data_IF_576603225103
#
_entry.id   IF_576603225103
#
_cell.length_a   1.000
_cell.length_b   1.000
_cell.length_c   1.000
_cell.angle_alpha   90.00
_cell.angle_beta   90.00
_cell.angle_gamma   90.00
#
_symmetry.space_group_name_H-M   'P 1'
#
loop_
_entity.id
_entity.type
_entity.pdbx_description
1 polymer ?
2 non-polymer ?
#
# COMPACT_ATOMS: atom_id res chain seq x y z
N UNK A 9 23.96 9.96 -13.86
CA UNK A 9 23.87 8.46 -13.93
C UNK A 9 22.47 7.92 -13.59
N UNK A 10 21.92 7.18 -14.55
CA UNK A 10 20.74 6.35 -14.28
C UNK A 10 21.01 5.58 -12.99
N UNK A 11 19.98 5.44 -12.17
CA UNK A 11 20.06 4.86 -10.85
C UNK A 11 18.73 5.34 -10.43
N UNK A 12 18.32 6.37 -11.17
CA UNK A 12 17.07 7.03 -10.95
C UNK A 12 16.05 5.93 -10.88
N UNK A 13 16.03 5.06 -11.90
CA UNK A 13 15.06 3.96 -11.91
C UNK A 13 15.08 3.13 -10.62
N UNK A 14 16.28 2.65 -10.26
CA UNK A 14 16.47 1.85 -9.07
C UNK A 14 15.69 2.52 -7.96
N UNK A 15 16.23 3.62 -7.46
CA UNK A 15 15.54 4.46 -6.52
C UNK A 15 14.09 4.65 -6.93
N UNK A 16 13.83 4.97 -8.20
CA UNK A 16 12.45 5.31 -8.57
C UNK A 16 11.49 4.12 -8.47
N UNK A 17 11.86 3.02 -9.11
CA UNK A 17 11.05 1.82 -9.01
C UNK A 17 10.86 1.45 -7.54
N UNK A 18 11.97 1.31 -6.78
CA UNK A 18 11.95 0.88 -5.39
C UNK A 18 10.98 1.66 -4.55
N UNK A 19 10.91 2.95 -4.79
CA UNK A 19 10.06 3.80 -3.96
C UNK A 19 8.64 3.64 -4.40
N UNK A 20 8.47 3.48 -5.70
CA UNK A 20 7.14 3.44 -6.27
C UNK A 20 6.43 2.19 -5.80
N UNK A 21 7.19 1.11 -5.68
CA UNK A 21 6.73 -0.08 -4.98
C UNK A 21 6.48 0.20 -3.50
N UNK A 22 7.46 0.83 -2.83
CA UNK A 22 7.43 1.15 -1.40
C UNK A 22 6.11 1.85 -0.97
N UNK A 23 5.78 2.90 -1.71
CA UNK A 23 4.47 3.56 -1.71
C UNK A 23 3.28 2.59 -1.82
N UNK A 24 3.18 1.94 -2.99
CA UNK A 24 2.11 1.01 -3.27
C UNK A 24 1.90 0.11 -2.09
N UNK A 25 2.98 -0.40 -1.50
CA UNK A 25 2.85 -1.39 -0.42
C UNK A 25 2.18 -0.78 0.78
N UNK A 26 2.55 0.44 1.07
CA UNK A 26 1.91 1.18 2.14
C UNK A 26 0.42 1.16 1.98
N UNK A 27 -0.04 1.36 0.75
CA UNK A 27 -1.46 1.25 0.44
C UNK A 27 -2.03 -0.15 0.68
N UNK A 28 -1.23 -1.17 0.45
CA UNK A 28 -1.73 -2.50 0.67
C UNK A 28 -2.12 -2.62 2.16
N UNK A 29 -1.28 -2.13 3.04
CA UNK A 29 -1.58 -2.25 4.46
C UNK A 29 -2.95 -1.67 4.75
N UNK A 30 -3.31 -0.57 4.06
CA UNK A 30 -4.56 0.21 4.32
C UNK A 30 -5.82 -0.62 4.17
N UNK A 31 -5.75 -1.53 3.18
CA UNK A 31 -6.75 -2.56 2.97
C UNK A 31 -6.88 -3.42 4.20
N UNK A 32 -5.79 -4.11 4.56
CA UNK A 32 -5.79 -5.01 5.74
C UNK A 32 -6.42 -4.33 6.94
N UNK A 33 -6.08 -3.04 7.13
CA UNK A 33 -6.62 -2.24 8.23
C UNK A 33 -8.13 -2.23 8.12
N UNK A 34 -8.62 -1.79 6.96
CA UNK A 34 -10.02 -1.94 6.56
C UNK A 34 -10.56 -3.21 7.15
N UNK A 35 -10.06 -4.35 6.67
CA UNK A 35 -10.49 -5.68 7.10
C UNK A 35 -10.88 -5.94 8.55
N UNK A 36 -10.26 -5.20 9.47
CA UNK A 36 -10.65 -5.24 10.88
C UNK A 36 -11.97 -4.47 11.10
N UNK A 37 -11.99 -3.23 10.60
CA UNK A 37 -13.01 -2.23 10.90
C UNK A 37 -14.43 -2.76 10.83
N UNK A 38 -14.75 -3.40 9.70
CA UNK A 38 -16.14 -3.78 9.33
C UNK A 38 -17.06 -4.29 10.45
N UNK A 41 -20.71 -13.75 15.26
CA UNK A 41 -20.03 -14.26 14.05
C UNK A 41 -18.55 -13.82 13.90
N UNK A 42 -17.67 -14.82 13.83
CA UNK A 42 -16.25 -14.58 13.75
C UNK A 42 -15.91 -14.23 12.33
N UNK A 43 -15.07 -15.08 11.75
CA UNK A 43 -14.68 -15.10 10.34
C UNK A 43 -15.40 -14.24 9.34
N UNK A 44 -14.67 -13.39 8.65
CA UNK A 44 -15.02 -13.06 7.27
C UNK A 44 -13.80 -13.36 6.45
N UNK A 45 -13.78 -14.53 5.81
CA UNK A 45 -12.78 -14.80 4.78
C UNK A 45 -13.06 -13.79 3.68
N UNK A 46 -12.02 -13.11 3.20
CA UNK A 46 -12.23 -12.20 2.10
C UNK A 46 -11.12 -12.34 1.08
N UNK A 47 -11.41 -11.87 -0.12
CA UNK A 47 -10.51 -11.99 -1.25
C UNK A 47 -10.64 -10.73 -2.11
N UNK A 48 -9.53 -10.04 -2.37
CA UNK A 48 -9.57 -8.72 -2.99
C UNK A 48 -8.67 -8.65 -4.25
N UNK A 49 -8.90 -7.64 -5.10
CA UNK A 49 -7.85 -7.04 -5.95
C UNK A 49 -7.70 -5.53 -5.76
N UNK A 50 -6.48 -5.04 -5.91
CA UNK A 50 -6.24 -3.61 -5.76
C UNK A 50 -5.40 -3.25 -6.98
N UNK A 51 -5.96 -2.37 -7.80
CA UNK A 51 -5.27 -1.85 -8.95
C UNK A 51 -4.84 -0.40 -8.70
N UNK A 52 -3.52 -0.16 -8.72
CA UNK A 52 -2.96 1.22 -8.62
C UNK A 52 -2.45 1.73 -9.97
N UNK A 53 -2.72 3.01 -10.25
CA UNK A 53 -2.19 3.65 -11.43
C UNK A 53 -1.84 5.09 -11.13
N UNK A 54 -0.58 5.45 -11.23
CA UNK A 54 -0.16 6.81 -10.99
C UNK A 54 0.68 7.36 -12.13
N UNK A 55 0.92 8.68 -12.14
CA UNK A 55 1.95 9.33 -13.00
C UNK A 55 2.75 10.30 -12.14
N UNK A 56 4.00 10.55 -12.56
CA UNK A 56 4.96 11.33 -11.76
C UNK A 56 5.30 12.72 -12.25
N UNK A 57 5.56 12.93 -13.55
CA UNK A 57 6.05 14.26 -14.03
C UNK A 57 4.99 15.36 -14.17
N UNK A 61 10.23 14.09 -20.75
CA UNK A 61 10.55 13.36 -19.53
C UNK A 61 9.34 13.27 -18.58
N UNK A 62 8.66 12.11 -18.56
CA UNK A 62 7.42 11.93 -17.79
C UNK A 62 7.16 10.53 -17.17
N UNK A 63 7.03 10.48 -15.85
CA UNK A 63 6.86 9.23 -15.11
C UNK A 63 5.48 8.60 -15.16
N UNK A 64 5.43 7.29 -14.92
CA UNK A 64 4.20 6.51 -14.96
C UNK A 64 4.34 5.23 -14.15
N UNK A 65 3.21 4.70 -13.69
CA UNK A 65 3.16 3.42 -12.96
C UNK A 65 1.82 2.70 -13.13
N UNK A 66 1.86 1.36 -13.03
CA UNK A 66 0.67 0.52 -12.84
C UNK A 66 0.95 -0.74 -12.02
N UNK A 67 0.09 -1.04 -11.04
CA UNK A 67 0.25 -2.22 -10.21
C UNK A 67 -1.04 -2.97 -9.93
N UNK A 68 -0.92 -4.30 -9.86
CA UNK A 68 -2.03 -5.23 -9.61
C UNK A 68 -1.64 -6.28 -8.56
N UNK A 69 -2.45 -6.46 -7.54
CA UNK A 69 -2.16 -7.47 -6.52
C UNK A 69 -3.39 -8.33 -6.17
N UNK A 70 -3.21 -9.65 -6.09
CA UNK A 70 -4.21 -10.59 -5.59
C UNK A 70 -3.95 -10.78 -4.11
N UNK A 71 -5.01 -11.16 -3.35
CA UNK A 71 -4.93 -11.15 -1.87
C UNK A 71 -6.03 -11.96 -1.14
N UNK A 72 -5.62 -12.90 -0.27
CA UNK A 72 -6.52 -13.67 0.62
C UNK A 72 -6.16 -13.65 2.09
N UNK A 73 -7.13 -13.26 2.92
CA UNK A 73 -6.93 -13.21 4.36
C UNK A 73 -8.21 -13.35 5.16
N UNK A 74 -8.04 -13.42 6.48
CA UNK A 74 -9.14 -13.70 7.39
C UNK A 74 -9.19 -12.70 8.53
N UNK A 75 -10.38 -12.55 9.10
CA UNK A 75 -10.72 -11.49 10.06
C UNK A 75 -11.54 -12.05 11.25
N UNK A 76 -10.79 -12.75 12.10
CA UNK A 76 -11.24 -13.33 13.35
C UNK A 76 -11.58 -12.29 14.42
N UNK A 77 -12.77 -12.44 14.97
CA UNK A 77 -13.19 -11.72 16.14
C UNK A 77 -12.79 -12.62 17.31
N UNK A 78 -11.56 -12.44 17.80
CA UNK A 78 -11.02 -13.31 18.87
C UNK A 78 -11.57 -13.01 20.26
N UNK A 79 -12.56 -12.13 20.37
CA UNK A 79 -13.23 -11.90 21.65
C UNK A 79 -13.98 -10.58 21.80
N UNK A 80 -14.36 -10.29 23.04
CA UNK A 80 -14.91 -9.00 23.43
C UNK A 80 -13.96 -7.84 23.00
N UNK A 81 -14.44 -6.98 22.12
CA UNK A 81 -13.65 -5.83 21.64
C UNK A 81 -12.39 -6.11 20.80
N UNK A 82 -12.12 -7.37 20.52
CA UNK A 82 -10.92 -7.69 19.77
C UNK A 82 -11.17 -8.37 18.43
N UNK A 83 -10.44 -7.89 17.41
CA UNK A 83 -10.40 -8.42 16.06
C UNK A 83 -8.97 -8.69 15.64
N UNK A 84 -8.78 -9.76 14.88
CA UNK A 84 -7.44 -10.24 14.60
C UNK A 84 -7.47 -10.62 13.15
N UNK A 85 -6.43 -10.26 12.40
CA UNK A 85 -6.49 -10.47 10.95
C UNK A 85 -5.14 -10.71 10.34
N UNK A 86 -5.01 -11.83 9.63
CA UNK A 86 -3.80 -12.16 8.90
C UNK A 86 -4.16 -12.37 7.43
N UNK A 87 -3.60 -11.53 6.58
CA UNK A 87 -3.78 -11.60 5.14
C UNK A 87 -2.44 -11.93 4.46
N UNK A 88 -2.50 -12.77 3.42
CA UNK A 88 -1.39 -12.95 2.48
C UNK A 88 -1.80 -12.67 1.02
N UNK A 89 -0.94 -11.96 0.30
CA UNK A 89 -1.21 -11.66 -1.08
C UNK A 89 0.07 -11.57 -1.88
N UNK A 90 -0.07 -11.16 -3.12
CA UNK A 90 1.09 -11.00 -3.94
C UNK A 90 0.85 -9.77 -4.77
N UNK A 91 1.79 -9.43 -5.63
CA UNK A 91 1.69 -8.26 -6.46
C UNK A 91 2.74 -8.26 -7.54
N UNK A 92 2.33 -7.74 -8.70
CA UNK A 92 3.20 -7.43 -9.82
C UNK A 92 3.08 -5.93 -10.01
N UNK A 93 4.17 -5.28 -10.38
CA UNK A 93 4.17 -3.84 -10.61
C UNK A 93 5.17 -3.37 -11.64
N UNK A 94 4.73 -2.44 -12.49
CA UNK A 94 5.59 -1.88 -13.54
C UNK A 94 5.77 -0.36 -13.46
N UNK A 95 6.96 0.08 -13.90
CA UNK A 95 7.34 1.49 -13.92
C UNK A 95 7.95 1.81 -15.29
N UNK A 96 7.35 2.80 -15.97
CA UNK A 96 7.88 3.32 -17.24
C UNK A 96 8.37 4.75 -17.02
N UNK A 97 9.64 4.97 -17.32
CA UNK A 97 10.27 6.30 -17.33
C UNK A 97 10.88 6.53 -18.72
N UNK A 98 11.71 7.57 -18.87
CA UNK A 98 12.26 7.88 -20.19
C UNK A 98 12.83 6.64 -20.91
N UNK A 99 13.93 6.12 -20.38
CA UNK A 99 14.69 5.06 -21.01
C UNK A 99 14.63 3.74 -20.23
N UNK A 100 14.14 3.82 -18.99
CA UNK A 100 14.15 2.69 -18.07
C UNK A 100 12.75 2.15 -17.71
N UNK A 101 12.64 0.82 -17.68
CA UNK A 101 11.44 0.10 -17.23
C UNK A 101 11.75 -0.75 -16.04
N UNK A 102 10.77 -0.92 -15.17
CA UNK A 102 10.96 -1.78 -14.03
C UNK A 102 9.73 -2.63 -13.80
N UNK A 103 9.89 -3.94 -13.88
CA UNK A 103 8.83 -4.85 -13.50
C UNK A 103 9.16 -5.27 -12.11
N UNK A 104 8.14 -5.49 -11.31
CA UNK A 104 8.32 -5.77 -9.90
C UNK A 104 7.54 -6.99 -9.59
N UNK A 105 7.99 -7.76 -8.62
CA UNK A 105 7.28 -8.95 -8.21
C UNK A 105 7.43 -9.13 -6.74
N UNK A 106 6.33 -9.49 -6.09
CA UNK A 106 6.28 -9.55 -4.65
C UNK A 106 5.21 -10.54 -4.14
N UNK A 107 5.41 -10.91 -2.87
CA UNK A 107 4.58 -11.75 -2.02
C UNK A 107 4.85 -11.26 -0.60
N UNK A 108 3.78 -10.93 0.09
CA UNK A 108 3.90 -10.42 1.42
C UNK A 108 2.91 -11.04 2.37
N UNK A 109 3.17 -10.85 3.63
CA UNK A 109 2.35 -11.38 4.69
C UNK A 109 1.98 -10.15 5.53
N UNK A 110 0.67 -9.93 5.66
CA UNK A 110 0.12 -8.84 6.46
C UNK A 110 -0.63 -9.39 7.68
N UNK A 111 -0.69 -8.60 8.75
CA UNK A 111 -1.42 -8.95 9.95
C UNK A 111 -1.83 -7.68 10.69
N UNK A 112 -2.98 -7.71 11.32
CA UNK A 112 -3.44 -6.58 12.11
C UNK A 112 -4.31 -6.98 13.30
N UNK A 113 -4.13 -6.20 14.36
CA UNK A 113 -4.85 -6.42 15.59
C UNK A 113 -5.49 -5.14 16.03
N UNK A 114 -6.82 -5.23 16.19
CA UNK A 114 -7.71 -4.12 16.50
C UNK A 114 -8.29 -4.22 17.92
N UNK A 115 -7.81 -3.42 18.86
CA UNK A 115 -8.46 -3.41 20.17
C UNK A 115 -9.47 -2.27 20.29
N UNK A 116 -10.68 -2.59 20.72
CA UNK A 116 -11.70 -1.56 20.96
C UNK A 116 -11.86 -1.12 22.40
N UNK A 117 -12.13 0.17 22.54
CA UNK A 117 -12.46 0.70 23.83
C UNK A 117 -13.96 0.89 23.82
N UNK A 118 -14.75 -0.11 24.25
CA UNK A 118 -16.19 0.08 24.25
C UNK A 118 -16.59 0.73 22.95
N UNK A 119 -17.56 1.63 22.93
CA UNK A 119 -17.95 2.19 21.62
C UNK A 119 -17.45 3.58 21.22
N UNK A 120 -16.32 4.02 21.77
CA UNK A 120 -15.72 5.34 21.48
C UNK A 120 -14.61 5.35 20.44
N UNK A 121 -13.67 4.41 20.53
CA UNK A 121 -12.53 4.32 19.62
C UNK A 121 -11.68 3.07 19.82
N UNK A 122 -10.50 3.06 19.21
CA UNK A 122 -9.76 1.78 19.06
C UNK A 122 -8.27 1.84 18.73
N UNK A 123 -7.57 0.78 19.03
CA UNK A 123 -6.17 0.71 18.65
C UNK A 123 -5.93 -0.33 17.56
N UNK A 124 -4.94 -0.06 16.72
CA UNK A 124 -4.60 -0.97 15.65
C UNK A 124 -3.10 -1.15 15.71
N UNK A 125 -2.68 -2.38 15.95
CA UNK A 125 -1.29 -2.77 15.79
C UNK A 125 -1.25 -3.48 14.45
N UNK A 126 -0.30 -3.11 13.60
CA UNK A 126 -0.27 -3.65 12.24
C UNK A 126 1.12 -4.02 11.80
N UNK A 127 1.23 -5.15 11.08
CA UNK A 127 2.52 -5.68 10.67
C UNK A 127 2.52 -6.24 9.24
N UNK A 128 3.69 -6.18 8.60
CA UNK A 128 3.90 -6.68 7.25
C UNK A 128 5.35 -6.99 6.92
N UNK A 129 5.52 -8.15 6.34
CA UNK A 129 6.80 -8.54 5.84
C UNK A 129 6.61 -8.94 4.42
N UNK A 130 7.55 -8.54 3.57
CA UNK A 130 7.37 -8.62 2.15
C UNK A 130 8.67 -8.75 1.42
N UNK A 131 8.64 -9.71 0.50
CA UNK A 131 9.70 -9.91 -0.45
C UNK A 131 9.30 -9.28 -1.79
N UNK A 132 10.32 -8.84 -2.53
CA UNK A 132 10.16 -8.20 -3.84
C UNK A 132 11.45 -8.30 -4.65
N UNK A 133 11.27 -8.44 -5.96
CA UNK A 133 12.35 -8.47 -6.91
C UNK A 133 11.99 -7.42 -7.97
N UNK A 134 13.00 -6.65 -8.39
CA UNK A 134 12.87 -5.74 -9.52
C UNK A 134 13.78 -6.22 -10.58
N UNK A 135 13.20 -6.51 -11.72
CA UNK A 135 13.98 -6.65 -12.90
C UNK A 135 13.93 -5.27 -13.45
N UNK A 136 15.10 -4.64 -13.57
CA UNK A 136 15.24 -3.34 -14.21
C UNK A 136 15.84 -3.54 -15.58
N UNK A 137 15.54 -2.61 -16.48
CA UNK A 137 16.14 -2.58 -17.81
C UNK A 137 16.10 -1.16 -18.36
N UNK A 138 17.26 -0.64 -18.72
CA UNK A 138 17.39 0.77 -19.14
C UNK A 138 18.38 1.03 -20.28
N UNK A 139 18.10 2.05 -21.09
CA UNK A 139 18.99 2.46 -22.16
C UNK A 139 20.09 3.22 -21.45
N UNK A 140 21.24 2.57 -21.31
CA UNK A 140 22.33 3.08 -20.47
C UNK A 140 23.30 3.89 -21.29
N UNK A 141 22.98 3.99 -22.58
CA UNK A 141 23.81 4.66 -23.57
C UNK A 141 23.07 4.58 -24.88
N UNK A 142 23.58 5.26 -25.90
CA UNK A 142 22.99 5.16 -27.22
C UNK A 142 23.25 3.75 -27.73
N UNK A 143 22.18 3.07 -28.17
CA UNK A 143 22.25 1.70 -28.73
C UNK A 143 22.61 0.55 -27.76
N UNK A 144 22.76 0.84 -26.46
CA UNK A 144 23.22 -0.15 -25.49
C UNK A 144 22.23 -0.42 -24.34
N UNK A 145 21.92 -1.70 -24.15
CA UNK A 145 21.06 -2.11 -23.05
C UNK A 145 21.93 -2.44 -21.84
N UNK A 146 21.40 -2.14 -20.64
CA UNK A 146 21.88 -2.62 -19.33
C UNK A 146 20.66 -3.05 -18.48
N UNK A 147 20.60 -4.34 -18.18
CA UNK A 147 19.54 -4.85 -17.33
C UNK A 147 20.23 -5.24 -16.04
N UNK A 148 19.45 -5.45 -14.98
CA UNK A 148 20.00 -5.97 -13.75
C UNK A 148 18.90 -6.60 -12.93
N UNK A 149 19.24 -7.53 -12.05
CA UNK A 149 18.22 -8.05 -11.14
C UNK A 149 18.54 -7.72 -9.69
N UNK A 150 17.52 -7.25 -8.99
CA UNK A 150 17.67 -6.76 -7.61
C UNK A 150 16.59 -7.26 -6.64
N UNK A 151 17.06 -7.74 -5.50
CA UNK A 151 16.28 -8.49 -4.53
C UNK A 151 16.21 -7.78 -3.20
N UNK A 152 15.13 -7.98 -2.44
CA UNK A 152 14.93 -7.19 -1.24
C UNK A 152 13.75 -7.54 -0.37
N UNK A 153 13.53 -6.73 0.65
CA UNK A 153 12.50 -6.94 1.66
C UNK A 153 11.98 -5.59 2.14
N UNK A 154 10.66 -5.42 2.16
CA UNK A 154 10.05 -4.32 2.89
C UNK A 154 9.50 -4.93 4.15
N UNK A 155 9.39 -4.14 5.20
CA UNK A 155 8.86 -4.62 6.46
C UNK A 155 8.13 -3.49 7.11
N UNK A 156 6.87 -3.73 7.46
CA UNK A 156 6.04 -2.64 7.88
C UNK A 156 5.46 -2.81 9.29
N UNK A 157 5.52 -1.74 10.08
CA UNK A 157 5.10 -1.76 11.48
C UNK A 157 4.31 -0.51 11.69
N UNK A 158 3.17 -0.60 12.38
CA UNK A 158 2.25 0.53 12.41
C UNK A 158 1.31 0.65 13.57
N UNK A 159 1.28 1.83 14.17
CA UNK A 159 0.37 2.19 15.26
C UNK A 159 -0.76 3.06 14.70
N UNK A 160 -1.95 3.00 15.31
CA UNK A 160 -3.12 3.68 14.76
C UNK A 160 -4.32 3.66 15.69
N UNK A 161 -4.82 4.82 16.08
CA UNK A 161 -5.92 4.90 17.03
C UNK A 161 -7.07 5.70 16.46
N UNK A 162 -8.30 5.40 16.84
CA UNK A 162 -9.46 6.07 16.24
C UNK A 162 -10.62 6.33 17.19
N UNK A 163 -11.48 7.28 16.80
CA UNK A 163 -12.75 7.61 17.50
C UNK A 163 -13.96 7.55 16.59
N UNK A 164 -14.99 6.88 17.06
CA UNK A 164 -16.33 7.01 16.49
C UNK A 164 -16.94 8.35 16.91
N UNK A 165 -17.69 8.97 16.00
CA UNK A 165 -18.22 10.32 16.19
C UNK A 165 -19.60 10.32 15.54
N UNK A 166 -20.60 10.97 16.13
CA UNK A 166 -21.84 11.30 15.39
C UNK A 166 -21.86 12.74 14.84
N UNK A 170 -29.47 9.01 10.89
CA UNK A 170 -28.62 8.04 10.20
C UNK A 170 -27.36 8.67 9.54
N UNK A 171 -26.19 8.05 9.79
CA UNK A 171 -24.90 8.51 9.25
C UNK A 171 -23.84 8.63 10.35
N UNK A 172 -22.56 8.51 9.99
CA UNK A 172 -21.50 8.38 11.02
C UNK A 172 -20.10 8.83 10.59
N UNK A 173 -19.37 9.44 11.53
CA UNK A 173 -18.07 10.03 11.25
C UNK A 173 -16.90 9.42 12.02
N UNK A 174 -15.75 9.31 11.36
CA UNK A 174 -14.57 8.71 11.98
C UNK A 174 -13.26 9.45 11.66
N UNK A 175 -12.52 9.76 12.71
CA UNK A 175 -11.30 10.55 12.66
C UNK A 175 -10.21 9.74 13.29
N UNK A 176 -9.15 9.52 12.54
CA UNK A 176 -8.24 8.44 12.87
C UNK A 176 -6.84 8.74 12.37
N UNK A 177 -5.82 8.41 13.16
CA UNK A 177 -4.47 8.65 12.70
C UNK A 177 -3.42 7.85 13.45
N UNK A 178 -2.20 7.88 12.94
CA UNK A 178 -1.10 7.20 13.56
C UNK A 178 0.15 7.26 12.72
N UNK A 179 1.02 6.27 12.87
CA UNK A 179 2.33 6.33 12.29
C UNK A 179 2.69 5.01 11.73
N UNK A 180 3.49 5.03 10.68
CA UNK A 180 3.95 3.79 10.10
C UNK A 180 5.45 3.86 9.94
N UNK A 181 6.11 2.71 10.08
CA UNK A 181 7.53 2.69 9.83
C UNK A 181 7.88 1.53 8.92
N UNK A 182 8.45 1.92 7.78
CA UNK A 182 8.80 1.04 6.68
C UNK A 182 10.25 0.67 6.81
N UNK A 183 10.55 -0.63 6.78
CA UNK A 183 11.96 -0.99 6.77
C UNK A 183 12.31 -1.76 5.53
N UNK A 184 13.15 -1.13 4.71
CA UNK A 184 13.57 -1.67 3.43
C UNK A 184 15.05 -2.12 3.44
N UNK A 185 15.23 -3.41 3.19
CA UNK A 185 16.55 -3.99 3.05
C UNK A 185 16.59 -4.52 1.62
N UNK A 186 17.57 -4.05 0.84
CA UNK A 186 17.70 -4.43 -0.57
C UNK A 186 19.08 -5.07 -0.77
N UNK A 187 19.15 -6.16 -1.51
CA UNK A 187 20.38 -6.91 -1.69
C UNK A 187 21.30 -6.22 -2.68
N UNK A 188 22.51 -6.81 -2.86
CA UNK A 188 23.63 -6.24 -3.65
C UNK A 188 23.67 -6.81 -5.05
N UNK A 189 23.57 -5.97 -6.07
CA UNK A 189 23.33 -6.48 -7.42
C UNK A 189 24.30 -5.98 -8.50
N UNK A 190 24.10 -6.50 -9.71
CA UNK A 190 24.97 -6.23 -10.87
C UNK A 190 24.14 -5.74 -12.05
N UNK A 191 24.70 -4.87 -12.87
CA UNK A 191 24.01 -4.41 -14.07
C UNK A 191 24.78 -4.97 -15.28
N UNK A 192 24.29 -6.11 -15.75
CA UNK A 192 24.88 -6.86 -16.86
C UNK A 192 24.54 -6.29 -18.25
N UNK A 193 25.58 -6.10 -19.07
CA UNK A 193 25.39 -5.82 -20.47
C UNK A 193 26.29 -4.71 -20.96
N UNK A 194 25.84 -3.47 -20.74
CA UNK A 194 26.63 -2.28 -21.05
C UNK A 194 27.61 -2.04 -19.91
N UNK A 195 28.86 -1.72 -20.25
CA UNK A 195 29.94 -1.58 -19.26
C UNK A 195 29.85 -0.30 -18.42
N UNK A 196 28.87 0.55 -18.72
CA UNK A 196 28.61 1.73 -17.90
C UNK A 196 27.46 1.50 -16.87
N UNK A 197 27.25 0.23 -16.52
CA UNK A 197 26.20 -0.19 -15.59
C UNK A 197 26.68 -0.36 -14.16
N UNK A 198 25.82 0.04 -13.21
CA UNK A 198 26.20 0.09 -11.79
C UNK A 198 26.41 -1.30 -11.19
N UNK A 199 27.19 -1.37 -10.12
CA UNK A 199 27.21 -2.53 -9.23
C UNK A 199 26.66 -2.12 -7.88
N UNK A 200 25.39 -2.42 -7.66
CA UNK A 200 24.68 -2.08 -6.44
C UNK A 200 25.33 -2.59 -5.18
N UNK A 201 25.59 -1.64 -4.28
CA UNK A 201 26.01 -1.93 -2.92
C UNK A 201 24.71 -1.98 -2.17
N UNK A 202 24.59 -2.88 -1.18
CA UNK A 202 23.30 -3.06 -0.47
C UNK A 202 22.76 -1.77 0.17
N UNK A 203 21.56 -1.87 0.75
CA UNK A 203 20.79 -0.70 1.14
C UNK A 203 19.83 -1.03 2.28
N UNK A 204 20.06 -0.39 3.43
CA UNK A 204 19.11 -0.36 4.54
C UNK A 204 18.59 1.05 4.57
N UNK A 205 17.27 1.21 4.66
CA UNK A 205 16.64 2.51 4.84
C UNK A 205 15.34 2.34 5.62
N UNK A 206 14.98 3.29 6.48
CA UNK A 206 13.77 3.22 7.31
C UNK A 206 13.05 4.57 7.39
N UNK A 207 11.73 4.57 7.57
CA UNK A 207 10.98 5.81 7.41
C UNK A 207 9.70 5.92 8.24
N UNK A 208 9.70 6.85 9.17
CA UNK A 208 8.49 7.21 9.87
C UNK A 208 7.51 8.00 8.99
N UNK A 209 6.24 7.64 9.09
CA UNK A 209 5.14 8.27 8.35
C UNK A 209 3.96 8.72 9.25
N UNK A 210 3.58 10.00 9.17
CA UNK A 210 2.39 10.48 9.82
C UNK A 210 1.17 10.17 8.95
N UNK A 211 0.07 9.75 9.59
CA UNK A 211 -1.15 9.36 8.89
C UNK A 211 -2.41 9.94 9.55
N UNK A 212 -3.28 10.60 8.78
CA UNK A 212 -4.39 11.40 9.34
C UNK A 212 -5.63 11.48 8.46
N UNK A 213 -6.65 10.67 8.74
CA UNK A 213 -7.80 10.55 7.87
C UNK A 213 -9.15 10.72 8.53
N UNK A 214 -10.13 11.17 7.75
CA UNK A 214 -11.47 11.45 8.20
C UNK A 214 -12.37 10.61 7.35
N UNK A 215 -13.30 9.84 7.94
CA UNK A 215 -14.18 8.95 7.16
C UNK A 215 -15.66 9.12 7.47
N UNK A 216 -16.42 9.62 6.48
CA UNK A 216 -17.90 9.74 6.55
C UNK A 216 -18.70 8.60 5.87
N UNK A 217 -19.65 8.06 6.64
CA UNK A 217 -20.41 6.83 6.32
C UNK A 217 -21.93 7.00 6.50
N UNK A 218 -22.63 7.37 5.43
CA UNK A 218 -24.08 7.57 5.49
C UNK A 218 -24.78 6.31 4.99
N UNK A 219 -25.71 5.75 5.78
CA UNK A 219 -26.30 4.44 5.43
C UNK A 219 -27.45 4.58 4.44
N UNK A 220 -27.54 3.56 3.58
CA UNK A 220 -28.51 3.50 2.51
C UNK A 220 -29.72 2.64 2.97
N UNK A 221 -29.45 1.43 3.43
CA UNK A 221 -30.47 0.61 4.04
C UNK A 221 -29.82 -0.16 5.19
N UNK A 222 -30.55 -1.10 5.76
CA UNK A 222 -30.00 -2.06 6.71
C UNK A 222 -29.33 -3.27 5.99
N UNK A 223 -28.64 -3.00 4.89
CA UNK A 223 -28.03 -4.04 4.06
C UNK A 223 -27.11 -3.47 2.97
N UNK A 224 -26.54 -2.30 3.25
CA UNK A 224 -25.74 -1.56 2.29
C UNK A 224 -25.31 -0.32 2.99
N UNK A 225 -24.02 -0.01 2.91
CA UNK A 225 -23.40 1.06 3.71
C UNK A 225 -22.50 1.95 2.87
N UNK A 226 -22.81 3.24 2.78
CA UNK A 226 -22.15 4.15 1.83
C UNK A 226 -21.21 5.19 2.48
N UNK A 227 -20.00 5.36 1.92
CA UNK A 227 -19.03 6.32 2.51
C UNK A 227 -18.03 7.09 1.65
N UNK A 228 -17.63 8.24 2.20
CA UNK A 228 -16.66 9.15 1.61
C UNK A 228 -15.50 9.47 2.58
N UNK A 229 -14.25 9.42 2.10
CA UNK A 229 -13.07 9.54 2.96
C UNK A 229 -12.11 10.57 2.45
N UNK A 230 -11.56 11.34 3.38
CA UNK A 230 -10.46 12.28 3.13
C UNK A 230 -9.41 12.14 4.24
N UNK A 231 -8.13 12.29 3.87
CA UNK A 231 -7.06 12.28 4.84
C UNK A 231 -5.80 12.84 4.22
N UNK A 232 -4.76 13.11 5.03
CA UNK A 232 -3.47 13.56 4.53
C UNK A 232 -2.42 12.61 5.02
N UNK A 233 -1.18 12.69 4.48
CA UNK A 233 -0.03 11.95 5.07
C UNK A 233 1.43 12.33 4.70
N UNK A 234 2.18 12.83 5.69
CA UNK A 234 3.54 13.32 5.45
C UNK A 234 4.60 12.29 5.84
N UNK A 235 5.83 12.49 5.40
CA UNK A 235 6.95 11.70 5.91
C UNK A 235 7.80 12.46 6.93
N UNK A 236 7.90 11.90 8.14
CA UNK A 236 8.59 12.58 9.22
C UNK A 236 10.08 12.67 8.95
N UNK A 237 10.58 11.73 8.17
CA UNK A 237 12.02 11.67 7.90
C UNK A 237 12.30 11.15 6.51
N UNK A 238 13.57 11.22 6.13
CA UNK A 238 14.02 10.94 4.79
C UNK A 238 13.85 9.52 4.30
N UNK A 239 13.46 9.43 3.04
CA UNK A 239 13.38 8.16 2.38
C UNK A 239 14.01 8.40 1.02
N UNK A 240 15.13 7.73 0.80
CA UNK A 240 15.87 7.74 -0.45
C UNK A 240 16.53 6.36 -0.60
N UNK A 241 16.46 5.81 -1.81
CA UNK A 241 16.89 4.43 -2.06
C UNK A 241 17.91 4.33 -3.20
N UNK A 242 18.65 5.43 -3.40
CA UNK A 242 19.80 5.51 -4.30
C UNK A 242 20.86 4.54 -3.78
N UNK A 243 21.74 4.04 -4.67
CA UNK A 243 22.72 3.00 -4.30
C UNK A 243 24.18 3.48 -4.45
N UNK A 244 25.18 2.60 -4.26
CA UNK A 244 26.59 3.00 -4.37
C UNK A 244 27.52 2.22 -5.31
N UNK A 245 28.35 2.97 -6.03
CA UNK A 245 29.58 2.46 -6.67
C UNK A 245 29.43 1.52 -7.82
N UNK A 261 14.56 14.66 -6.97
CA UNK A 261 13.37 14.37 -7.74
C UNK A 261 12.11 14.44 -6.88
N UNK A 262 11.99 13.47 -5.99
CA UNK A 262 10.68 13.09 -5.47
C UNK A 262 10.20 13.85 -4.21
N UNK A 263 8.98 14.40 -4.29
CA UNK A 263 8.34 15.12 -3.18
C UNK A 263 7.78 14.31 -1.97
N UNK A 264 7.07 15.03 -1.09
CA UNK A 264 6.65 14.64 0.25
C UNK A 264 5.13 14.51 0.35
N UNK A 265 4.53 15.29 1.26
CA UNK A 265 3.08 15.37 1.59
C UNK A 265 1.98 15.03 0.55
N UNK A 266 1.09 14.11 0.92
CA UNK A 266 -0.06 13.73 0.10
C UNK A 266 -1.36 14.21 0.72
N UNK A 267 -2.28 14.70 -0.11
CA UNK A 267 -3.71 14.71 0.18
C UNK A 267 -4.32 13.48 -0.47
N UNK A 268 -5.32 12.88 0.18
CA UNK A 268 -6.08 11.78 -0.41
C UNK A 268 -7.55 11.89 -0.10
N UNK A 269 -8.38 11.76 -1.11
CA UNK A 269 -9.79 11.59 -0.89
C UNK A 269 -10.25 10.29 -1.55
N UNK A 270 -11.43 9.82 -1.18
CA UNK A 270 -12.04 8.69 -1.86
C UNK A 270 -13.51 8.40 -1.53
N UNK A 271 -14.01 7.34 -2.16
CA UNK A 271 -15.40 6.89 -2.11
C UNK A 271 -15.45 5.39 -1.74
N UNK A 272 -16.60 4.93 -1.25
CA UNK A 272 -16.81 3.50 -1.07
C UNK A 272 -18.14 2.99 -0.49
N UNK A 273 -18.49 1.75 -0.87
CA UNK A 273 -19.69 1.03 -0.42
C UNK A 273 -19.40 -0.38 0.06
N UNK A 274 -20.07 -0.80 1.13
CA UNK A 274 -20.24 -2.24 1.39
C UNK A 274 -21.65 -2.61 0.95
N UNK A 275 -21.87 -3.90 0.64
CA UNK A 275 -23.18 -4.37 0.24
C UNK A 275 -23.38 -5.82 0.69
N UNK A 276 -24.57 -6.19 1.16
CA UNK A 276 -24.83 -7.59 1.55
C UNK A 276 -25.70 -8.40 0.60
N UNK A 277 -25.21 -9.58 0.23
CA UNK A 277 -25.73 -10.36 -0.90
C UNK A 277 -26.42 -11.70 -0.56
N UNK A 278 -26.79 -11.85 0.71
CA UNK A 278 -27.47 -13.07 1.11
C UNK A 278 -26.61 -13.95 1.99
N UNK A 279 -26.46 -15.21 1.59
CA UNK A 279 -26.17 -16.29 2.54
C UNK A 279 -24.75 -16.41 3.12
N UNK A 280 -24.40 -15.37 3.87
CA UNK A 280 -23.04 -15.09 4.28
C UNK A 280 -22.38 -14.07 3.36
N UNK A 281 -22.50 -14.29 2.05
CA UNK A 281 -21.72 -13.56 1.03
C UNK A 281 -21.93 -12.06 1.08
N UNK A 282 -20.92 -11.33 0.62
CA UNK A 282 -20.98 -9.87 0.53
C UNK A 282 -19.90 -9.20 -0.34
N UNK A 283 -20.26 -8.03 -0.90
CA UNK A 283 -19.39 -7.25 -1.75
C UNK A 283 -18.65 -6.20 -0.97
N UNK A 284 -17.84 -5.38 -1.67
CA UNK A 284 -17.00 -4.31 -1.09
C UNK A 284 -16.31 -3.53 -2.21
N UNK A 285 -16.23 -2.21 -2.09
CA UNK A 285 -15.70 -1.36 -3.18
C UNK A 285 -15.12 -0.05 -2.66
N UNK A 286 -13.94 0.34 -3.14
CA UNK A 286 -13.24 1.53 -2.62
C UNK A 286 -12.43 2.23 -3.67
N UNK A 287 -12.56 3.55 -3.77
CA UNK A 287 -11.71 4.38 -4.65
C UNK A 287 -10.91 5.45 -3.88
N UNK A 288 -9.62 5.59 -4.18
CA UNK A 288 -8.84 6.73 -3.64
C UNK A 288 -8.14 7.58 -4.69
N UNK A 289 -8.02 8.86 -4.40
CA UNK A 289 -7.12 9.73 -5.15
C UNK A 289 -6.12 10.31 -4.22
N UNK A 290 -4.86 10.08 -4.52
CA UNK A 290 -3.79 10.60 -3.71
C UNK A 290 -3.16 11.77 -4.50
N UNK A 291 -3.11 12.95 -3.88
CA UNK A 291 -2.95 14.16 -4.66
C UNK A 291 -1.91 15.17 -4.26
N UNK A 292 -0.71 15.02 -4.82
CA UNK A 292 0.32 16.05 -4.71
C UNK A 292 0.18 16.98 -5.91
N UNK A 293 1.10 17.94 -6.01
CA UNK A 293 1.42 18.65 -7.26
C UNK A 293 2.74 18.03 -7.73
N UNK A 294 2.63 17.22 -8.79
CA UNK A 294 3.71 16.34 -9.26
C UNK A 294 3.68 14.93 -8.60
N UNK A 295 2.47 14.38 -8.45
CA UNK A 295 2.19 12.99 -8.04
C UNK A 295 0.71 12.76 -7.75
N UNK A 296 -0.07 12.43 -8.78
CA UNK A 296 -1.42 11.89 -8.61
C UNK A 296 -1.44 10.35 -8.68
N UNK A 297 -2.24 9.72 -7.83
CA UNK A 297 -2.38 8.26 -7.84
C UNK A 297 -3.87 7.83 -7.75
N UNK A 298 -4.28 6.86 -8.58
CA UNK A 298 -5.62 6.28 -8.48
C UNK A 298 -5.59 4.86 -8.00
N UNK A 299 -6.27 4.61 -6.89
CA UNK A 299 -6.32 3.28 -6.33
C UNK A 299 -7.73 2.75 -6.06
N UNK A 300 -8.03 1.61 -6.69
CA UNK A 300 -9.35 1.00 -6.64
C UNK A 300 -9.40 -0.46 -6.21
N UNK A 301 -10.07 -0.72 -5.10
CA UNK A 301 -10.25 -2.07 -4.55
C UNK A 301 -11.66 -2.68 -4.72
N UNK A 302 -11.71 -3.99 -4.89
CA UNK A 302 -12.94 -4.73 -5.15
C UNK A 302 -12.74 -6.22 -4.77
N UNK A 303 -13.64 -6.78 -3.97
CA UNK A 303 -13.56 -8.21 -3.72
C UNK A 303 -14.70 -8.78 -2.91
N UNK A 304 -14.75 -10.11 -2.78
CA UNK A 304 -15.84 -10.78 -2.04
C UNK A 304 -15.44 -11.14 -0.61
N UNK A 305 -16.34 -11.86 0.07
CA UNK A 305 -16.16 -12.19 1.47
C UNK A 305 -17.30 -13.01 2.04
N UNK A 306 -16.95 -13.86 2.98
CA UNK A 306 -17.86 -14.86 3.54
C UNK A 306 -17.83 -14.77 5.05
N UNK A 307 -18.97 -14.52 5.67
CA UNK A 307 -18.96 -14.51 7.11
C UNK A 307 -19.53 -15.80 7.65
N UNK A 308 -18.78 -16.36 8.61
CA UNK A 308 -19.08 -17.61 9.33
C UNK A 308 -19.42 -17.24 10.79
X LIG B 1 -2.87 -13.88 14.78
X LIG B 1 -2.58 -12.54 15.45
X LIG B 1 -1.68 -11.70 14.56
X LIG B 1 -1.29 -10.38 15.21
X LIG B 1 0.13 -10.45 15.77
X LIG B 1 0.97 -9.49 15.17
X LIG B 1 0.33 -8.24 14.94
X LIG B 1 1.04 -7.10 15.66
X LIG B 1 1.53 -6.17 14.71
X LIG B 1 1.91 -4.94 15.29
#
# INVERSE_FOLDING_TARGET
DGVRIFNSLAATVYADSTAAHADMQGRRLKAVSDGLDHNGTGLRVIAQTQQDGGTWEQGGVEGKMRGSTQTVGIAAKTGENTTAAATLGMGRSTWSENSANAKTDSISLFAGIRHDAGDIGYLKGLFSYGRYKNSISRSTGADEHAEGSVNGTLMQLGALGGVNVPFAATGDLTVEGGLRYDLLKQDAFAEKGSALGWSGNSLTEGTLVGLAGLKLSQPLSDKAVLFATAGVERDLNGRDYTVTGGFTGATAATGKTGARNMPHTRLVAGLGADVEFGNGWNGLARYSYAGSKQYGNHSGRVGVGYRF
CXE C6 C7 C8 C9 C10 O11 C12 C13 O14 C15
#
